data_IF_696378973808
#
_entry.id   IF_696378973808
#
_cell.length_a   1.000
_cell.length_b   1.000
_cell.length_c   1.000
_cell.angle_alpha   90.00
_cell.angle_beta   90.00
_cell.angle_gamma   90.00
#
_symmetry.space_group_name_H-M   'P 1'
#
loop_
_entity.id
_entity.type
_entity.pdbx_description
1 polymer ?
#
# COMPACT_ATOMS: atom_id res chain seq x y z
N UNK A 1 -27.32 33.42 50.55
CA UNK A 1 -27.68 34.12 49.74
C UNK A 1 -26.42 33.97 48.28
N UNK A 2 -25.24 33.10 48.45
CA UNK A 2 -24.83 32.77 47.98
C UNK A 2 -24.89 31.94 46.34
N UNK A 3 -26.26 30.93 46.46
CA UNK A 3 -26.65 30.33 45.42
C UNK A 3 -27.19 31.21 43.58
N UNK A 4 -28.04 32.33 44.62
CA UNK A 4 -28.19 33.50 43.44
C UNK A 4 -27.36 33.61 42.63
N UNK A 5 -25.86 34.40 42.72
CA UNK A 5 -25.11 34.60 42.06
C UNK A 5 -24.21 33.28 41.10
N UNK A 6 -24.60 31.96 41.96
CA UNK A 6 -23.80 31.12 41.13
C UNK A 6 -25.02 31.07 39.84
N UNK A 7 -25.78 30.73 40.35
CA UNK A 7 -27.17 30.67 38.80
C UNK A 7 -27.19 31.65 37.41
N UNK A 8 -26.91 33.21 38.29
CA UNK A 8 -26.98 34.47 37.36
C UNK A 8 -25.53 33.99 36.59
N UNK A 9 -24.77 33.78 37.01
CA UNK A 9 -23.01 33.23 36.39
C UNK A 9 -23.73 31.58 35.04
N UNK A 10 -23.83 30.89 35.78
CA UNK A 10 -24.33 29.75 34.69
C UNK A 10 -25.02 30.15 33.79
N UNK A 11 -26.26 30.93 34.16
CA UNK A 11 -27.31 31.26 32.98
C UNK A 11 -26.56 32.14 32.04
N UNK A 12 -25.48 32.90 32.62
CA UNK A 12 -24.85 33.77 31.51
C UNK A 12 -23.67 33.02 30.80
N UNK A 13 -23.10 31.94 31.31
CA UNK A 13 -22.14 31.04 30.53
C UNK A 13 -23.04 30.32 29.77
N UNK A 14 -24.19 29.41 29.84
CA UNK A 14 -25.43 28.98 29.27
C UNK A 14 -25.74 29.75 27.58
N UNK A 15 -26.19 31.25 28.23
CA UNK A 15 -26.48 31.81 26.88
C UNK A 15 -25.01 32.13 25.79
N UNK A 16 -24.19 32.51 26.52
CA UNK A 16 -22.85 32.37 25.60
C UNK A 16 -22.90 31.46 24.64
N UNK A 17 -23.26 30.22 25.39
CA UNK A 17 -22.54 28.95 24.13
C UNK A 17 -23.89 29.11 23.53
N UNK A 18 -24.48 29.18 24.08
CA UNK A 18 -25.87 29.21 22.82
C UNK A 18 -25.68 30.09 21.53
N UNK A 19 -25.17 31.23 22.12
CA UNK A 19 -24.94 32.35 20.93
C UNK A 19 -23.76 31.64 20.26
N UNK A 20 -22.87 30.76 20.71
CA UNK A 20 -21.24 30.57 20.34
C UNK A 20 -22.15 29.78 18.85
N UNK A 21 -23.02 28.34 19.79
CA UNK A 21 -23.56 27.27 19.00
C UNK A 21 -24.22 27.45 17.80
N UNK A 22 -25.00 28.94 18.05
CA UNK A 22 -26.44 29.42 17.14
C UNK A 22 -25.78 30.21 16.34
N UNK A 23 -24.56 30.63 16.61
CA UNK A 23 -23.73 31.21 15.17
C UNK A 23 -23.52 30.43 14.02
N UNK A 24 -23.94 30.26 13.18
CA UNK A 24 -23.94 29.65 12.09
C UNK A 24 -22.06 30.64 11.57
N UNK A 25 -21.17 29.38 11.29
CA UNK A 25 -19.63 30.03 11.07
C UNK A 25 -20.50 30.72 9.77
N UNK A 26 -19.34 32.17 9.40
CA UNK A 26 -19.48 32.85 8.21
C UNK A 26 -18.66 32.20 7.20
N UNK A 27 -17.90 30.73 7.31
CA UNK A 27 -17.04 30.10 6.52
C UNK A 27 -17.80 29.43 6.17
N UNK A 28 -17.72 30.11 4.48
CA UNK A 28 -17.76 28.96 3.15
C UNK A 28 -17.27 27.30 3.47
N UNK A 29 -17.89 26.32 4.13
CA UNK A 29 -17.65 24.96 4.37
C UNK A 29 -18.04 24.63 2.64
N UNK A 30 -16.76 24.23 2.17
CA UNK A 30 -17.18 23.12 0.76
C UNK A 30 -17.96 22.12 1.04
N UNK A 31 -19.13 23.12 -0.03
CA UNK A 31 -20.65 21.57 -0.01
C UNK A 31 -19.56 20.58 -0.96
N UNK A 32 -19.92 19.59 -0.53
CA UNK A 32 -19.38 18.48 -1.07
C UNK A 32 -20.82 18.31 -2.49
N UNK A 33 -20.41 18.84 -3.37
CA UNK A 33 -21.59 18.92 -4.59
C UNK A 33 -21.71 17.88 -5.56
N UNK A 34 -20.84 16.84 -5.37
CA UNK A 34 -20.55 15.86 -6.19
C UNK A 34 -20.09 14.61 -5.46
N UNK A 35 -20.16 13.50 -5.12
CA UNK A 35 -19.79 12.12 -4.54
C UNK A 35 -20.25 11.26 -5.48
N UNK A 36 -18.53 10.61 -5.98
CA UNK A 36 -18.88 9.74 -7.17
C UNK A 36 -18.82 8.51 -6.52
N UNK A 37 -20.18 7.80 -6.20
CA UNK A 37 -20.42 6.48 -5.29
C UNK A 37 -20.15 5.48 -6.74
N UNK A 38 -18.95 5.30 -7.22
CA UNK A 38 -17.57 4.39 -8.16
C UNK A 38 -17.83 2.92 -7.05
N UNK A 39 -18.39 2.08 -7.69
CA UNK A 39 -17.80 0.79 -7.13
C UNK A 39 -16.59 0.24 -7.00
N UNK A 40 -16.15 0.42 -5.54
CA UNK A 40 -14.86 -0.02 -5.21
C UNK A 40 -14.00 -1.00 -6.30
N UNK A 41 -12.99 -0.32 -6.57
CA UNK A 41 -11.98 -0.98 -8.30
C UNK A 41 -11.44 -2.47 -7.43
N UNK A 42 -11.50 -2.26 -5.75
CA UNK A 42 -10.64 -3.56 -5.11
C UNK A 42 -11.76 -3.72 -4.17
N UNK A 43 -12.04 -5.49 -3.59
CA UNK A 43 -12.40 -5.77 -2.58
C UNK A 43 -12.40 -5.41 -0.99
N UNK A 44 -10.83 -4.86 -1.25
CA UNK A 44 -10.42 -4.25 0.18
C UNK A 44 -10.41 -2.79 0.25
N UNK A 45 -10.37 -2.16 1.28
CA UNK A 45 -9.24 -0.88 1.41
C UNK A 45 -7.61 -0.99 1.63
N UNK A 46 -7.12 -0.58 0.55
CA UNK A 46 -5.96 -1.07 0.70
C UNK A 46 -5.23 0.53 1.77
N UNK A 47 -4.19 -0.23 1.65
CA UNK A 47 -3.40 0.62 3.05
C UNK A 47 -2.35 1.21 2.36
N UNK A 48 -1.91 1.30 0.99
CA UNK A 48 -0.34 1.67 0.18
C UNK A 48 -1.43 1.44 -1.37
N UNK A 49 -1.29 2.40 -2.33
CA UNK A 49 -1.85 2.18 -3.75
C UNK A 49 -0.68 3.12 -4.60
N UNK A 50 -0.05 2.32 -4.98
CA UNK A 50 0.96 2.80 -6.37
C UNK A 50 -0.04 3.07 -7.51
N UNK A 51 0.74 4.07 -8.04
CA UNK A 51 0.36 4.46 -9.40
C UNK A 51 1.71 4.04 -10.78
N UNK A 52 1.83 3.35 -11.48
CA UNK A 52 2.84 3.37 -13.12
C UNK A 52 2.26 3.25 -13.84
N UNK A 53 2.93 3.78 -14.60
CA UNK A 53 2.76 3.55 -16.00
C UNK A 53 3.69 2.83 -17.06
N UNK A 54 3.46 1.38 -17.74
CA UNK A 54 3.96 0.99 -18.60
C UNK A 54 3.62 1.41 -20.06
N UNK A 55 4.24 1.73 -20.99
CA UNK A 55 4.37 1.51 -22.37
C UNK A 55 2.99 2.18 -22.73
N UNK A 56 1.87 1.56 -23.20
CA UNK A 56 0.58 2.22 -23.43
C UNK A 56 -0.49 2.06 -22.22
N UNK A 57 0.02 1.39 -21.28
CA UNK A 57 -1.31 1.14 -20.15
C UNK A 57 -0.70 1.76 -18.61
N UNK A 58 -1.63 2.11 -17.53
CA UNK A 58 -1.55 2.69 -16.77
C UNK A 58 -1.60 1.48 -15.54
N UNK A 59 -1.14 1.24 -14.85
CA UNK A 59 -0.79 0.33 -13.55
C UNK A 59 -1.31 0.85 -12.58
N UNK A 60 -2.14 0.18 -11.71
CA UNK A 60 -2.78 0.79 -10.12
C UNK A 60 -2.76 -0.92 -9.27
N UNK A 61 -1.40 -0.59 -8.50
CA UNK A 61 -1.39 -1.71 -7.55
C UNK A 61 -1.67 -1.60 -6.08
N UNK A 62 -2.77 -1.99 -5.43
CA UNK A 62 -3.18 -1.86 -3.84
C UNK A 62 -2.13 -2.89 -3.31
N UNK A 63 -2.07 -2.65 -1.52
CA UNK A 63 -1.44 -3.20 -1.33
C UNK A 63 -1.93 -3.44 -0.24
N UNK A 64 -2.39 -4.66 1.05
CA UNK A 64 -3.68 -4.94 1.81
C UNK A 64 -2.33 -5.59 3.20
N UNK A 65 -1.98 -4.57 3.98
CA UNK A 65 -0.37 -5.39 4.89
C UNK A 65 -0.93 -6.39 5.48
N UNK A 66 -2.12 -6.31 6.33
CA UNK A 66 -2.80 -7.28 7.23
C UNK A 66 -4.38 -7.55 7.06
N UNK A 67 -4.14 -9.13 5.92
CA UNK A 67 -5.15 -9.32 5.66
C UNK A 67 -5.46 -11.10 6.63
N UNK A 68 -6.51 -10.85 7.11
CA UNK A 68 -6.58 -12.08 7.69
C UNK A 68 -6.88 -13.41 6.64
N UNK A 69 -5.92 -14.54 7.44
CA UNK A 69 -5.35 -15.68 6.10
C UNK A 69 -6.59 -16.65 5.98
N UNK A 70 -7.14 -17.21 4.77
CA UNK A 70 -8.23 -17.76 4.80
C UNK A 70 -7.88 -19.01 5.60
N UNK A 71 -8.64 -19.60 6.44
CA UNK A 71 -8.99 -20.63 7.21
C UNK A 71 -8.28 -20.11 9.23
N UNK A 72 -8.17 -18.81 8.89
CA UNK A 72 -7.99 -18.27 10.58
C UNK A 72 -9.41 -17.41 10.73
N UNK A 73 -10.01 -17.98 11.79
CA UNK A 73 -11.47 -17.59 12.11
C UNK A 73 -10.96 -16.40 12.78
N UNK A 74 -10.15 -15.16 12.49
CA UNK A 74 -9.66 -14.40 13.02
C UNK A 74 -8.97 -14.05 14.55
N UNK A 75 -8.28 -15.25 14.53
CA UNK A 75 -7.29 -15.20 15.58
C UNK A 75 -5.91 -14.93 15.13
N UNK A 76 -5.76 -13.83 15.01
CA UNK A 76 -4.17 -13.05 14.66
C UNK A 76 -3.57 -12.90 16.59
N UNK A 77 -2.18 -13.61 16.34
CA UNK A 77 -1.68 -13.56 17.22
C UNK A 77 0.22 -12.96 17.34
N UNK A 78 0.85 -12.38 17.88
CA UNK A 78 1.81 -11.33 17.90
C UNK A 78 1.37 -9.61 18.36
N UNK A 79 2.53 -9.06 18.29
CA UNK A 79 2.66 -7.89 18.28
C UNK A 79 3.07 -6.62 17.32
N UNK A 80 2.80 -5.53 17.34
CA UNK A 80 3.37 -4.69 16.06
C UNK A 80 2.78 -5.48 14.76
N UNK A 81 4.13 -5.63 14.00
CA UNK A 81 4.34 -5.79 12.56
C UNK A 81 4.83 -7.41 12.60
N UNK A 82 5.15 -7.79 13.18
CA UNK A 82 4.79 -9.40 13.86
C UNK A 82 3.82 -10.45 13.79
N UNK A 83 3.42 -10.81 13.18
CA UNK A 83 1.81 -11.34 13.48
C UNK A 83 1.92 -12.44 12.89
N UNK A 84 1.45 -13.91 13.18
CA UNK A 84 0.82 -14.99 12.83
C UNK A 84 -0.89 -15.33 12.82
N UNK A 85 -1.10 -15.21 11.25
CA UNK A 85 -2.46 -15.51 11.07
C UNK A 85 -3.14 -14.41 9.93
N UNK A 86 -2.02 -13.30 9.79
CA UNK A 86 -2.64 -12.06 8.76
C UNK A 86 -1.52 -12.54 7.75
N UNK A 87 -2.02 -12.01 6.26
CA UNK A 87 -1.00 -12.53 5.09
C UNK A 87 -1.31 -10.80 4.37
N UNK A 88 -0.38 -10.20 3.92
CA UNK A 88 -0.15 -9.32 3.32
C UNK A 88 -0.73 -9.77 1.57
N UNK A 89 -1.37 -9.00 0.99
CA UNK A 89 -2.46 -8.91 -0.35
C UNK A 89 -2.07 -7.66 -1.00
N UNK A 90 -1.63 -8.64 -2.27
CA UNK A 90 -0.84 -7.29 -3.40
C UNK A 90 -1.79 -8.04 -4.55
N UNK A 91 -2.80 -6.38 -5.05
CA UNK A 91 -3.66 -6.72 -6.20
C UNK A 91 -3.25 -5.64 -7.81
N UNK A 92 -3.17 -5.89 -8.24
CA UNK A 92 -2.90 -4.79 -9.64
C UNK A 92 -3.92 -4.99 -10.35
N UNK A 93 -4.12 -3.29 -11.13
CA UNK A 93 -5.27 -3.67 -12.39
C UNK A 93 -4.46 -2.55 -13.34
N UNK A 94 -5.40 -3.25 -14.79
CA UNK A 94 -4.65 -1.97 -15.65
C UNK A 94 -5.55 -1.59 -16.15
N UNK A 95 -4.73 -0.36 -16.63
CA UNK A 95 -6.28 0.41 -18.03
C UNK A 95 -5.59 1.19 -19.26
N UNK A 96 -5.67 0.89 -20.25
CA UNK A 96 -5.08 1.31 -21.43
C UNK A 96 -5.31 3.19 -20.90
N UNK A 97 -3.76 3.84 -21.44
CA UNK A 97 -3.59 5.15 -21.60
C UNK A 97 -4.44 5.84 -21.95
N UNK A 98 -4.86 5.61 -23.07
CA UNK A 98 -5.82 5.96 -24.29
C UNK A 98 -7.19 6.61 -23.80
N UNK A 99 -8.06 5.38 -23.26
CA UNK A 99 -9.04 5.54 -22.36
C UNK A 99 -9.40 6.61 -21.32
N UNK A 100 -7.97 6.91 -20.67
CA UNK A 100 -8.06 8.09 -19.69
C UNK A 100 -8.20 10.12 -20.64
N UNK A 101 -7.13 9.76 -21.85
CA UNK A 101 -7.17 10.97 -22.68
C UNK A 101 -8.54 11.11 -23.11
N UNK A 102 -9.30 10.59 -23.46
CA UNK A 102 -11.23 10.46 -23.99
C UNK A 102 -11.85 10.62 -23.10
N UNK A 103 -12.60 11.90 -23.28
CA UNK A 103 -13.97 12.29 -22.40
C UNK A 103 -14.75 11.39 -22.59
N UNK A 104 -14.40 10.02 -22.64
CA UNK A 104 -15.79 8.83 -22.12
C UNK A 104 -16.42 8.50 -20.88
N UNK A 105 -17.51 8.68 -20.65
CA UNK A 105 -18.52 8.79 -19.23
C UNK A 105 -17.90 8.25 -18.25
N UNK A 106 -17.41 9.03 -17.33
CA UNK A 106 -16.50 8.40 -16.15
C UNK A 106 -17.78 7.96 -15.46
N UNK A 107 -18.38 7.38 -15.46
CA UNK A 107 -19.24 6.85 -14.60
C UNK A 107 -19.39 4.92 -14.74
N UNK A 108 -18.57 4.31 -15.75
CA UNK A 108 -18.05 3.19 -15.76
C UNK A 108 -16.60 2.65 -15.15
N UNK A 109 -16.90 1.96 -14.42
CA UNK A 109 -15.92 0.86 -14.07
C UNK A 109 -15.51 0.14 -15.27
N UNK A 110 -15.79 0.11 -16.03
CA UNK A 110 -15.46 -0.75 -17.27
C UNK A 110 -13.87 -0.79 -17.40
N UNK A 111 -13.15 0.52 -17.20
CA UNK A 111 -11.47 0.28 -17.78
C UNK A 111 -11.11 -0.58 -17.27
N UNK A 112 -10.99 -0.84 -16.15
CA UNK A 112 -9.57 -1.60 -15.00
C UNK A 112 -9.97 -3.11 -15.38
N UNK A 113 -8.84 -3.66 -15.77
CA UNK A 113 -8.79 -4.84 -15.82
C UNK A 113 -7.89 -5.80 -15.27
N UNK A 114 -8.15 -6.73 -14.36
CA UNK A 114 -7.16 -7.39 -13.26
C UNK A 114 -5.98 -7.88 -14.05
N UNK A 115 -4.55 -7.52 -13.46
CA UNK A 115 -3.35 -8.11 -13.94
C UNK A 115 -2.97 -9.56 -13.25
N UNK A 116 -3.05 -9.45 -11.79
CA UNK A 116 -2.72 -10.15 -10.61
C UNK A 116 -3.58 -10.12 -9.74
N UNK A 117 -3.47 -11.19 -8.56
CA UNK A 117 -3.70 -10.79 -6.84
C UNK A 117 -2.96 -12.04 -6.60
N UNK A 118 -2.20 -11.67 -5.52
CA UNK A 118 -1.26 -12.60 -4.61
C UNK A 118 -1.21 -12.17 -3.40
N UNK A 119 -1.45 -13.36 -2.94
CA UNK A 119 -1.55 -13.74 -1.20
C UNK A 119 -0.13 -13.93 -0.74
N UNK A 120 0.56 -13.14 -0.36
CA UNK A 120 2.01 -13.44 0.84
C UNK A 120 1.61 -14.20 1.76
N UNK A 121 2.66 -15.63 2.21
CA UNK A 121 2.68 -15.84 3.61
C UNK A 121 2.58 -15.32 4.53
N UNK A 122 3.03 -14.48 4.56
CA UNK A 122 2.79 -13.37 5.79
C UNK A 122 2.60 -11.92 6.16
N UNK A 123 2.61 -10.64 6.66
CA UNK A 123 2.43 -9.61 7.08
C UNK A 123 3.20 -8.84 5.68
N UNK A 124 2.73 -7.84 4.98
CA UNK A 124 3.67 -7.02 4.64
C UNK A 124 4.02 -5.60 5.14
N UNK A 125 5.26 -5.83 5.97
CA UNK A 125 5.60 -4.51 6.38
C UNK A 125 6.05 -3.02 5.78
N UNK A 126 6.89 -3.12 4.54
CA UNK A 126 7.23 -2.18 3.84
C UNK A 126 7.09 -2.52 2.21
N UNK A 127 6.79 -1.03 1.65
CA UNK A 127 6.43 -1.16 -0.01
C UNK A 127 7.58 -0.17 -0.68
N UNK A 128 8.59 -1.06 -1.15
CA UNK A 128 9.39 0.58 -1.85
C UNK A 128 9.00 0.06 -3.50
N UNK A 129 9.06 1.60 -4.06
CA UNK A 129 8.95 1.45 -5.16
C UNK A 129 10.20 2.47 -6.16
N UNK A 130 10.65 1.65 -7.25
CA UNK A 130 12.08 1.99 -7.89
C UNK A 130 11.63 3.18 -8.28
N UNK A 131 12.83 4.52 -8.06
CA UNK A 131 12.27 5.46 -8.56
C UNK A 131 13.07 5.55 -9.73
N UNK A 132 12.64 4.82 -11.40
CA UNK A 132 13.25 5.16 -12.21
C UNK A 132 13.13 6.39 -13.60
N UNK A 133 14.28 7.32 -13.25
CA UNK A 133 14.46 8.52 -14.36
C UNK A 133 14.70 7.54 -15.63
N UNK A 134 15.26 6.53 -15.76
CA UNK A 134 15.50 5.75 -16.99
C UNK A 134 14.51 4.85 -17.27
N UNK A 135 14.23 5.18 -19.18
CA UNK A 135 13.65 4.53 -19.40
C UNK A 135 13.27 2.67 -19.60
N UNK A 136 14.15 2.05 -18.31
CA UNK A 136 13.95 0.66 -18.69
C UNK A 136 12.97 0.49 -17.72
N UNK A 137 11.70 -0.41 -17.89
CA UNK A 137 10.70 -0.33 -17.10
C UNK A 137 10.68 -1.68 -16.72
N UNK A 138 11.25 -2.24 -16.32
CA UNK A 138 11.64 -3.69 -16.25
C UNK A 138 11.68 -3.78 -14.74
N UNK A 139 11.94 -3.13 -13.53
CA UNK A 139 11.83 -3.72 -12.18
C UNK A 139 10.81 -2.39 -11.78
N UNK A 140 10.21 -2.88 -11.07
CA UNK A 140 8.46 -1.95 -10.70
C UNK A 140 8.89 -1.43 -9.38
N UNK A 141 8.86 -2.16 -8.82
CA UNK A 141 8.58 -2.18 -6.88
C UNK A 141 9.05 -3.63 -6.26
N UNK A 142 9.09 -3.53 -5.29
CA UNK A 142 9.49 -4.36 -3.93
C UNK A 142 8.63 -4.00 -2.64
N UNK A 143 8.33 -5.67 -2.40
CA UNK A 143 7.85 -5.64 -1.32
C UNK A 143 8.23 -6.53 0.42
N UNK A 144 8.81 -5.80 0.99
CA UNK A 144 9.18 -6.89 2.37
C UNK A 144 7.93 -7.48 3.07
N UNK A 145 7.82 -8.60 3.27
CA UNK A 145 7.27 -8.68 4.56
C UNK A 145 7.66 -10.17 5.16
N UNK A 146 7.35 -10.92 6.12
CA UNK A 146 7.49 -11.07 7.01
C UNK A 146 7.36 -12.50 7.57
N UNK A 147 7.80 -13.84 7.21
CA UNK A 147 7.47 -15.16 7.89
C UNK A 147 7.39 -15.82 8.78
N UNK A 148 6.79 -16.28 10.15
CA UNK A 148 7.11 -17.22 11.30
C UNK A 148 6.96 -18.46 10.88
N UNK A 149 8.22 -19.18 11.43
CA UNK A 149 8.11 -21.02 11.02
C UNK A 149 8.99 -21.36 11.75
N UNK A 150 8.05 -22.43 12.30
CA UNK A 150 9.26 -23.18 13.63
C UNK A 150 10.01 -22.25 14.48
N UNK A 151 9.56 -21.11 15.14
CA UNK A 151 9.69 -20.11 16.02
C UNK A 151 10.68 -18.92 15.27
N UNK A 152 11.24 -19.14 14.32
CA UNK A 152 11.95 -18.73 13.27
C UNK A 152 11.34 -17.17 12.68
N UNK A 153 11.96 -15.78 12.86
CA UNK A 153 11.50 -15.02 11.79
C UNK A 153 12.30 -14.94 10.84
N UNK A 154 11.91 -15.05 9.65
CA UNK A 154 12.32 -14.91 7.93
C UNK A 154 11.59 -13.50 7.64
N UNK A 155 12.60 -12.99 6.90
CA UNK A 155 12.33 -11.37 6.31
C UNK A 155 12.40 -11.27 4.76
N UNK A 156 11.66 -11.85 3.75
CA UNK A 156 11.75 -11.76 2.67
C UNK A 156 11.43 -10.22 1.44
N UNK A 157 11.58 -9.97 0.65
CA UNK A 157 11.77 -9.25 -0.61
C UNK A 157 11.17 -9.63 -1.54
N UNK A 158 9.88 -9.42 -1.44
CA UNK A 158 9.63 -9.93 -3.17
C UNK A 158 9.79 -8.49 -4.42
N UNK A 159 10.27 -8.70 -5.21
CA UNK A 159 10.24 -8.10 -6.15
C UNK A 159 9.42 -8.17 -7.33
N UNK A 160 9.18 -7.05 -7.97
CA UNK A 160 7.92 -7.55 -8.96
C UNK A 160 8.63 -6.54 -9.99
N UNK A 161 8.81 -7.28 -11.32
CA UNK A 161 8.82 -7.16 -12.70
C UNK A 161 8.42 -7.33 -13.78
N UNK A 162 8.76 -6.62 -14.97
CA UNK A 162 7.73 -6.98 -16.14
C UNK A 162 8.92 -7.53 -16.93
N UNK A 163 8.40 -8.30 -17.52
CA UNK A 163 9.14 -9.76 -19.14
C UNK A 163 8.22 -8.85 -20.06
N UNK A 164 9.29 -8.86 -21.26
CA UNK A 164 8.86 -8.32 -22.66
C UNK A 164 8.30 -9.48 -23.13
N UNK A 165 7.25 -10.11 -23.50
CA UNK A 165 7.32 -11.01 -24.29
C UNK A 165 6.88 -10.22 -25.91
N UNK A 166 7.92 -11.26 -26.42
CA UNK A 166 8.11 -10.63 -28.14
C UNK A 166 6.96 -9.64 -28.72
N UNK A 167 7.54 -8.13 -28.09
CA UNK A 167 6.77 -7.16 -28.64
C UNK A 167 5.49 -6.66 -28.08
N UNK A 168 4.22 -7.58 -27.44
CA UNK A 168 3.40 -7.03 -27.43
C UNK A 168 2.40 -7.32 -26.34
N UNK A 169 3.04 -8.24 -24.76
CA UNK A 169 2.65 -8.23 -23.70
C UNK A 169 3.69 -8.36 -22.57
N UNK A 170 3.26 -7.33 -21.91
CA UNK A 170 4.14 -6.87 -20.53
C UNK A 170 3.08 -7.95 -19.61
N UNK A 171 4.55 -8.95 -18.72
CA UNK A 171 3.66 -9.99 -17.92
C UNK A 171 4.77 -9.69 -16.92
N UNK A 172 3.82 -9.74 -15.42
CA UNK A 172 4.41 -9.22 -14.67
C UNK A 172 5.02 -10.99 -13.98
N UNK A 173 6.16 -10.61 -13.69
CA UNK A 173 6.61 -11.96 -12.68
C UNK A 173 7.57 -11.47 -11.43
N UNK A 174 7.28 -12.24 -10.18
CA UNK A 174 8.05 -11.98 -9.15
C UNK A 174 8.98 -12.54 -8.90
N UNK A 175 10.03 -12.84 -7.85
CA UNK A 175 10.84 -13.42 -7.26
C UNK A 175 11.07 -12.93 -6.03
N UNK A 176 11.12 -13.89 -5.35
CA UNK A 176 11.53 -13.69 -3.50
C UNK A 176 12.99 -13.86 -3.33
N UNK A 177 13.30 -12.79 -2.65
CA UNK A 177 14.72 -12.89 -2.03
C UNK A 177 14.33 -12.73 -0.39
N UNK A 178 15.20 -14.32 0.26
CA UNK A 178 15.78 -14.27 1.61
C UNK A 178 16.68 -13.01 2.09
N UNK A 179 16.50 -12.33 2.97
CA UNK A 179 17.21 -11.44 3.45
C UNK A 179 18.16 -12.15 4.78
N UNK A 180 19.57 -11.79 4.36
CA UNK A 180 20.06 -12.96 5.60
C UNK A 180 20.43 -11.84 7.11
N UNK A 181 19.81 -13.02 7.83
CA UNK A 181 20.31 -12.69 9.20
C UNK A 181 18.42 -12.85 9.52
N UNK A 182 18.29 -13.25 11.22
CA UNK A 182 17.57 -13.06 12.01
C UNK A 182 17.01 -11.85 12.35
N UNK A 183 17.78 -10.81 12.53
CA UNK A 183 17.37 -9.85 12.92
C UNK A 183 16.20 -8.63 12.18
N UNK A 184 15.95 -8.06 12.78
CA UNK A 184 14.25 -7.59 12.10
C UNK A 184 14.90 -6.17 11.05
N UNK A 185 13.88 -6.66 9.76
CA UNK A 185 14.35 -5.91 8.83
C UNK A 185 12.87 -4.44 8.71
N UNK A 186 12.86 -3.53 9.07
CA UNK A 186 12.30 -2.29 9.10
C UNK A 186 12.21 -1.54 7.72
N UNK A 187 12.90 -1.79 7.24
CA UNK A 187 12.93 -0.49 5.94
C UNK A 187 13.93 -1.19 4.94
N UNK A 188 13.57 -1.18 3.48
CA UNK A 188 13.89 -1.42 2.49
C UNK A 188 13.74 -0.09 0.87
N UNK A 189 14.59 -0.18 0.40
CA UNK A 189 14.64 0.73 -1.09
C UNK A 189 15.50 -0.08 -2.19
N UNK A 190 14.31 0.15 -3.27
CA UNK A 190 14.81 -0.76 -4.37
C UNK A 190 15.29 -0.21 -5.20
N UNK A 191 16.61 -0.50 -5.64
CA UNK A 191 17.32 0.51 -6.61
C UNK A 191 17.66 -0.20 -7.74
N UNK A 192 18.32 0.36 -8.86
CA UNK A 192 18.17 -0.50 -10.10
C UNK A 192 19.53 -1.55 -10.05
N UNK A 193 19.89 -1.98 -9.28
CA UNK A 193 20.93 -3.33 -9.46
C UNK A 193 20.97 -3.74 -8.11
N UNK A 194 20.42 -3.14 -6.73
CA UNK A 194 20.60 -3.80 -5.91
C UNK A 194 19.41 -3.65 -4.90
N UNK A 195 19.14 -4.02 -3.65
CA UNK A 195 18.28 -3.78 -2.31
C UNK A 195 19.00 -3.36 -1.42
N UNK A 196 18.61 -1.77 -1.44
CA UNK A 196 19.15 -1.32 0.06
C UNK A 196 17.96 -1.81 1.31
N UNK A 197 18.57 -2.22 2.58
CA UNK A 197 17.75 -2.54 3.80
C UNK A 197 18.53 -2.03 5.24
N UNK A 198 17.19 -1.78 5.97
CA UNK A 198 18.12 -1.22 7.23
C UNK A 198 17.44 -2.11 8.30
N UNK A 199 18.23 -2.27 9.54
CA UNK A 199 17.50 -3.95 10.04
C UNK A 199 17.25 -2.95 11.98
N UNK A 200 16.88 -3.55 12.58
CA UNK A 200 16.93 -2.77 13.78
C UNK A 200 18.05 -3.78 14.79
N UNK A 201 18.97 -2.93 15.80
CA UNK A 201 18.62 -1.81 15.74
C UNK A 201 20.06 -1.25 14.89
N UNK A 202 20.00 -1.06 13.30
CA UNK A 202 20.68 -0.35 12.56
C UNK A 202 19.84 1.40 12.63
N UNK A 203 20.51 2.47 13.29
CA UNK A 203 19.97 3.94 13.72
C UNK A 203 20.50 4.18 12.72
N UNK A 204 21.85 4.49 11.39
CA UNK A 204 22.41 4.79 10.76
C UNK A 204 23.14 3.64 9.77
N UNK A 205 22.90 2.68 9.92
CA UNK A 205 23.96 1.64 8.98
C UNK A 205 23.14 1.23 7.65
N UNK A 206 23.02 1.04 6.59
CA UNK A 206 22.36 0.67 5.73
C UNK A 206 23.28 -0.81 5.12
N UNK A 207 22.58 -1.94 5.01
CA UNK A 207 23.08 -3.04 4.01
C UNK A 207 22.77 -2.54 2.83
N UNK A 208 23.23 -3.40 1.85
CA UNK A 208 23.39 -3.58 0.15
C UNK A 208 23.60 -4.46 -0.16
N UNK A 209 22.39 -5.31 -0.72
CA UNK A 209 22.46 -6.54 -1.38
C UNK A 209 23.00 -6.40 -2.73
N UNK A 210 23.45 -6.85 -3.87
CA UNK A 210 23.36 -6.81 -5.20
C UNK A 210 22.36 -8.10 -5.88
N UNK A 211 21.63 -7.84 -6.55
CA UNK A 211 20.42 -8.21 -7.11
C UNK A 211 21.52 -9.14 -8.41
N UNK A 212 21.14 -10.45 -8.34
CA UNK A 212 21.91 -11.02 -9.19
C UNK A 212 21.72 -10.67 -11.06
N UNK A 213 22.50 -10.66 -11.90
CA UNK A 213 22.09 -10.31 -13.24
C UNK A 213 21.45 -10.87 -13.64
N UNK A 214 21.31 -12.35 -13.89
CA UNK A 214 20.16 -13.38 -14.12
C UNK A 214 18.85 -13.61 -13.29
N UNK A 215 18.84 -12.33 -12.81
CA UNK A 215 17.65 -11.95 -11.25
C UNK A 215 16.07 -11.73 -12.52
N UNK A 216 16.17 -11.30 -13.77
CA UNK A 216 15.66 -11.46 -15.02
C UNK A 216 15.20 -12.46 -15.44
N UNK A 217 15.87 -13.58 -15.63
CA UNK A 217 15.74 -14.70 -16.09
C UNK A 217 15.38 -15.58 -15.70
N UNK A 218 14.41 -16.81 -16.60
CA UNK A 218 13.41 -18.02 -16.31
C UNK A 218 14.36 -18.80 -15.10
N UNK A 219 13.54 -19.42 -14.69
CA UNK A 219 12.19 -19.81 -14.32
C UNK A 219 11.55 -18.22 -13.33
N UNK A 220 10.79 -18.45 -14.19
CA UNK A 220 9.65 -17.47 -13.43
C UNK A 220 8.43 -17.70 -12.43
N UNK A 221 8.00 -16.52 -11.58
CA UNK A 221 7.21 -17.36 -10.35
C UNK A 221 6.07 -16.42 -10.34
#
# INVERSE_FOLDING_TARGET
MQWRTLTLLLSGLAVIYIAILSQDTPYLHPKRVYTSNYPPIFPFKPDKLVLTTVGAYVYLTAFKYEASALGNRGSVVGTGRLKLGVNGIIKQVKKPLFNLLTERDLLETDGWTPCFEHALTGPVSKVSIRNSHDRDIQTQFAVLYHQIEDDNSYHFARVYYTTAEDGKQVAFEYKDIQLPGTTWVDEISLENSSLLYSRDPDQYEFHIMGLPSTFIQPPHA
#
